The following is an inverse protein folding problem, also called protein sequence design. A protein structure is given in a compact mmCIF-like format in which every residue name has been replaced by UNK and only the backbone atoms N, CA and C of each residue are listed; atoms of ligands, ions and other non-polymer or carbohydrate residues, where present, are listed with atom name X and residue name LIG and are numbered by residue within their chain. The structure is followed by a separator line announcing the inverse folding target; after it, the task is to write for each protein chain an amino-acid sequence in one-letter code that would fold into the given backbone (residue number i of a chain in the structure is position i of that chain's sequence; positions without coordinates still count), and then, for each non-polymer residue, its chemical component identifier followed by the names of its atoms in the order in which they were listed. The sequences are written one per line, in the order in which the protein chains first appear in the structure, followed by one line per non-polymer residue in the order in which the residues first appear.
data_IF_835319875405
#
_entry.id   IF_835319875405
#
_cell.length_a   1.000
_cell.length_b   1.000
_cell.length_c   1.000
_cell.angle_alpha   90.00
_cell.angle_beta   90.00
_cell.angle_gamma   90.00
#
_symmetry.space_group_name_H-M   'P 1'
#
loop_
_entity.id
_entity.type
_entity.pdbx_description
1 polymer ?
#
# COMPACT_ATOMS: atom_id res chain seq x y z
N UNK A 1 65.26 73.92 -30.62
CA UNK A 1 64.38 74.86 -30.96
C UNK A 1 62.83 74.36 -30.72
N UNK A 2 61.89 74.30 -30.14
CA UNK A 2 60.86 73.81 -29.94
C UNK A 2 60.09 71.90 -30.71
N UNK A 3 60.05 71.56 -29.40
CA UNK A 3 58.50 70.83 -29.41
C UNK A 3 58.23 69.76 -30.34
N UNK A 4 57.92 68.71 -29.36
CA UNK A 4 56.27 68.81 -29.23
C UNK A 4 55.70 67.36 -28.60
N UNK A 5 55.13 67.43 -27.12
CA UNK A 5 54.25 66.75 -26.86
C UNK A 5 52.90 65.95 -27.17
N UNK A 6 52.86 64.37 -27.59
CA UNK A 6 51.64 64.09 -27.58
C UNK A 6 50.87 63.41 -26.95
N UNK A 7 49.90 63.79 -25.80
CA UNK A 7 49.37 62.40 -25.01
C UNK A 7 48.10 61.66 -26.12
N UNK A 8 47.85 60.97 -25.41
CA UNK A 8 47.02 59.93 -26.12
C UNK A 8 45.92 59.92 -24.54
N UNK A 9 44.77 60.12 -24.31
CA UNK A 9 43.37 59.52 -23.77
C UNK A 9 43.58 57.85 -23.60
N UNK A 10 43.70 57.31 -22.03
CA UNK A 10 43.16 56.28 -22.25
C UNK A 10 41.68 55.89 -22.07
N UNK A 11 41.34 54.46 -22.77
CA UNK A 11 40.04 53.89 -23.25
C UNK A 11 40.13 53.16 -21.59
N UNK A 12 39.02 53.24 -20.76
CA UNK A 12 38.97 52.58 -19.36
C UNK A 12 37.87 51.45 -19.81
N UNK A 13 38.15 50.27 -20.66
CA UNK A 13 37.36 49.08 -20.99
C UNK A 13 36.50 48.61 -19.41
N UNK A 14 35.10 49.31 -19.23
CA UNK A 14 34.49 48.60 -17.82
C UNK A 14 34.26 46.96 -18.99
N UNK A 15 34.86 45.75 -18.41
CA UNK A 15 34.06 44.72 -18.65
C UNK A 15 33.29 44.37 -17.54
N UNK A 16 31.53 44.25 -18.22
CA UNK A 16 30.69 43.86 -17.80
C UNK A 16 30.46 42.62 -17.39
N UNK A 17 30.62 42.16 -15.75
CA UNK A 17 30.78 40.61 -15.99
C UNK A 17 29.21 39.79 -15.85
N UNK A 18 29.05 39.50 -17.26
CA UNK A 18 27.43 38.87 -16.66
C UNK A 18 27.55 37.67 -16.21
N UNK A 19 27.34 37.52 -15.11
CA UNK A 19 27.36 36.29 -14.07
C UNK A 19 26.04 35.36 -14.16
N UNK A 20 26.31 34.00 -15.56
CA UNK A 20 25.51 33.50 -15.83
C UNK A 20 25.02 32.38 -14.40
N UNK A 21 24.00 32.49 -14.23
CA UNK A 21 23.62 31.62 -12.88
C UNK A 21 23.15 29.91 -13.65
N UNK A 22 23.76 29.30 -14.81
CA UNK A 22 23.83 28.22 -15.01
C UNK A 22 23.36 26.99 -14.85
N UNK A 23 22.43 26.14 -13.73
CA UNK A 23 22.33 25.33 -12.91
C UNK A 23 22.86 24.02 -12.81
N UNK A 24 23.85 23.97 -12.30
CA UNK A 24 24.46 22.59 -12.49
C UNK A 24 23.77 21.32 -12.02
N UNK A 25 23.56 20.64 -13.10
CA UNK A 25 23.03 19.25 -13.20
C UNK A 25 23.56 18.35 -12.22
N UNK A 26 23.54 18.31 -11.07
CA UNK A 26 24.59 17.04 -10.34
C UNK A 26 23.67 16.03 -10.57
N UNK A 27 25.34 15.10 -11.17
CA UNK A 27 25.09 13.88 -11.85
C UNK A 27 25.63 12.75 -10.77
N UNK A 28 24.30 12.27 -9.41
CA UNK A 28 24.74 11.83 -8.66
C UNK A 28 25.34 10.32 -8.95
N UNK A 29 26.79 10.29 -8.93
CA UNK A 29 27.16 8.72 -9.24
C UNK A 29 27.40 7.89 -7.94
N UNK A 30 26.52 6.88 -8.00
CA UNK A 30 26.12 5.96 -6.84
C UNK A 30 28.06 5.30 -6.60
N UNK A 31 28.55 5.84 -6.02
CA UNK A 31 30.28 5.09 -5.68
C UNK A 31 29.83 4.52 -4.76
N UNK A 32 29.85 2.83 -4.71
CA UNK A 32 29.36 1.74 -3.16
C UNK A 32 31.39 2.06 -2.92
N UNK A 33 31.45 2.36 -1.97
CA UNK A 33 32.92 2.22 -0.99
C UNK A 33 33.13 0.40 -0.86
N UNK A 34 34.08 0.15 -2.04
CA UNK A 34 34.67 -1.64 -2.03
C UNK A 34 35.79 -1.24 -0.70
N UNK A 35 35.62 -1.91 0.55
CA UNK A 35 36.26 -2.69 1.05
C UNK A 35 37.03 -3.38 0.66
N UNK A 36 38.07 -3.65 0.71
CA UNK A 36 38.91 -4.79 0.24
C UNK A 36 39.06 -5.63 0.87
N UNK A 37 38.30 -6.53 -0.08
CA UNK A 37 37.94 -7.85 0.14
C UNK A 37 36.45 -8.18 -0.12
N UNK A 38 35.63 -7.19 -0.37
CA UNK A 38 33.94 -7.00 -0.36
C UNK A 38 33.67 -8.13 -1.41
N UNK A 39 32.63 -8.59 -1.01
CA UNK A 39 31.63 -9.76 -1.81
C UNK A 39 30.41 -8.90 -2.72
N UNK A 40 30.64 -7.74 -2.28
CA UNK A 40 28.97 -6.81 -2.47
C UNK A 40 29.37 -6.73 -4.46
N UNK A 41 28.91 -6.67 -5.17
CA UNK A 41 28.99 -6.52 -6.95
C UNK A 41 28.81 -5.20 -6.83
N UNK A 42 28.75 -4.47 -8.01
CA UNK A 42 28.43 -2.62 -8.67
C UNK A 42 27.48 -2.77 -8.58
N UNK A 43 26.53 -2.17 -8.35
CA UNK A 43 24.65 -1.84 -7.92
C UNK A 43 24.75 -1.34 -9.62
N UNK A 44 23.54 -3.04 -10.14
CA UNK A 44 23.10 -2.48 -11.24
C UNK A 44 21.92 -1.52 -11.73
N UNK A 45 21.84 -0.89 -12.51
CA UNK A 45 20.76 0.00 -12.95
C UNK A 45 19.74 -1.01 -13.43
N UNK A 46 18.34 -1.11 -13.31
CA UNK A 46 17.07 -1.93 -13.91
C UNK A 46 16.68 -2.07 -15.42
N UNK A 47 17.42 -0.45 -15.69
CA UNK A 47 17.70 -0.75 -17.39
C UNK A 47 16.08 -0.06 -17.53
N UNK A 48 15.75 1.15 -18.57
CA UNK A 48 14.93 1.75 -18.78
C UNK A 48 13.53 1.13 -19.17
N UNK A 49 12.86 0.09 -18.44
CA UNK A 49 11.68 -0.87 -18.69
C UNK A 49 11.40 -0.70 -17.44
N UNK A 50 11.77 -0.63 -15.77
CA UNK A 50 11.51 -0.52 -14.69
C UNK A 50 12.16 1.41 -14.11
N UNK A 51 13.38 1.72 -14.35
CA UNK A 51 13.37 2.93 -14.22
C UNK A 51 13.07 4.02 -15.68
N UNK A 52 13.00 5.29 -15.32
CA UNK A 52 12.11 6.12 -16.37
C UNK A 52 12.67 7.34 -15.54
N UNK A 53 11.86 8.40 -16.30
CA UNK A 53 12.39 10.10 -15.74
C UNK A 53 11.25 10.54 -14.59
N UNK A 54 10.43 9.25 -13.98
CA UNK A 54 9.60 9.82 -12.96
C UNK A 54 10.33 9.82 -11.75
N UNK A 55 9.88 10.01 -10.87
CA UNK A 55 9.88 9.01 -9.21
C UNK A 55 9.86 7.65 -9.73
N UNK A 56 10.82 6.92 -9.45
CA UNK A 56 10.47 5.19 -9.54
C UNK A 56 11.16 5.13 -8.00
N UNK A 57 10.61 4.84 -7.27
CA UNK A 57 10.83 3.85 -5.63
C UNK A 57 10.27 3.01 -4.74
N UNK A 58 10.49 2.84 -3.69
CA UNK A 58 9.96 2.10 -3.18
C UNK A 58 9.94 0.72 -3.40
N UNK A 59 10.89 -0.06 -4.08
CA UNK A 59 11.08 -1.67 -4.60
C UNK A 59 10.44 -2.94 -3.47
N UNK A 60 9.32 -3.79 -3.62
CA UNK A 60 9.69 -4.99 -3.27
C UNK A 60 9.33 -5.52 -4.20
N UNK A 61 9.91 -7.59 -3.71
CA UNK A 61 9.98 -8.17 -4.74
C UNK A 61 8.55 -9.33 -4.10
N UNK A 62 8.37 -10.30 -4.61
CA UNK A 62 7.50 -11.39 -4.30
C UNK A 62 9.09 -12.12 -3.60
N UNK A 63 8.20 -13.21 -2.73
CA UNK A 63 9.08 -14.42 -2.19
C UNK A 63 9.39 -15.54 -3.29
N UNK A 64 9.11 -15.35 -4.43
CA UNK A 64 9.80 -16.10 -5.76
C UNK A 64 10.96 -15.53 -6.74
N UNK A 65 10.88 -13.79 -6.28
CA UNK A 65 11.10 -12.92 -6.83
C UNK A 65 11.54 -13.19 -8.32
N UNK A 66 9.96 -13.16 -8.77
CA UNK A 66 9.92 -13.37 -10.68
C UNK A 66 8.91 -12.07 -10.56
N UNK A 67 8.19 -11.06 -9.39
CA UNK A 67 7.28 -10.37 -9.29
C UNK A 67 7.80 -8.92 -8.85
N UNK A 68 8.13 -7.54 -9.78
CA UNK A 68 8.89 -6.28 -8.71
C UNK A 68 7.35 -5.86 -8.79
N UNK A 69 7.13 -5.50 -7.60
CA UNK A 69 6.31 -4.20 -7.24
C UNK A 69 7.22 -2.85 -6.88
N UNK A 70 6.64 -2.04 -6.94
CA UNK A 70 7.45 -0.16 -6.92
C UNK A 70 6.35 0.45 -7.30
N UNK A 71 6.79 2.08 -6.71
CA UNK A 71 6.08 3.06 -6.25
C UNK A 71 6.49 4.13 -7.84
N UNK A 72 5.58 4.83 -8.86
CA UNK A 72 5.92 5.80 -9.88
C UNK A 72 4.93 7.16 -9.59
N UNK A 73 5.83 8.08 -10.00
CA UNK A 73 4.89 9.04 -10.71
C UNK A 73 4.75 9.35 -12.21
N UNK A 74 5.26 7.86 -12.66
CA UNK A 74 5.23 8.17 -14.32
C UNK A 74 3.57 7.95 -15.28
N UNK A 75 3.26 8.58 -16.04
CA UNK A 75 2.20 8.58 -16.33
C UNK A 75 1.08 7.15 -17.20
N UNK A 76 0.25 6.86 -16.85
CA UNK A 76 -0.81 5.87 -17.24
C UNK A 76 -1.12 5.31 -14.87
N UNK A 77 -0.76 6.67 -14.22
CA UNK A 77 -1.36 6.19 -12.90
C UNK A 77 -2.75 7.06 -13.00
N UNK A 78 -2.92 6.80 -11.64
CA UNK A 78 -4.72 7.19 -10.99
C UNK A 78 -4.50 8.49 -10.28
N UNK A 79 -3.32 8.65 -8.78
CA UNK A 79 -3.07 9.46 -8.41
C UNK A 79 -1.57 9.56 -8.93
N UNK A 80 -0.88 10.53 -7.65
CA UNK A 80 0.29 11.16 -7.81
C UNK A 80 1.66 9.94 -7.86
N UNK A 81 1.39 9.16 -6.86
CA UNK A 81 2.24 8.12 -6.30
C UNK A 81 1.33 6.96 -6.43
N UNK A 82 1.37 5.90 -7.07
CA UNK A 82 0.79 4.80 -7.49
C UNK A 82 1.98 3.74 -6.74
N UNK A 83 1.11 2.45 -7.06
CA UNK A 83 1.75 1.08 -7.00
C UNK A 83 1.88 0.39 -8.60
N UNK A 84 2.71 -0.04 -8.98
CA UNK A 84 3.19 -0.47 -9.91
C UNK A 84 4.03 -2.04 -9.70
N UNK A 85 3.58 -2.65 -11.07
CA UNK A 85 4.05 -4.32 -10.87
C UNK A 85 5.05 -4.77 -12.14
N UNK A 86 5.96 -5.23 -12.10
CA UNK A 86 6.79 -5.73 -13.61
C UNK A 86 6.84 -7.38 -12.95
N UNK A 87 6.47 -7.96 -14.64
CA UNK A 87 6.95 -9.32 -14.00
C UNK A 87 8.79 -9.68 -14.35
N UNK A 88 8.79 -10.73 -14.43
CA UNK A 88 9.78 -11.59 -15.26
C UNK A 88 10.02 -13.24 -15.43
N UNK A 89 9.90 -13.79 -16.79
CA UNK A 89 9.85 -15.66 -16.73
C UNK A 89 10.86 -15.98 -16.43
N UNK A 90 12.07 -15.32 -15.58
CA UNK A 90 13.62 -16.03 -14.46
C UNK A 90 14.26 -15.30 -14.06
N UNK A 91 14.37 -15.56 -12.68
CA UNK A 91 15.54 -15.31 -12.05
C UNK A 91 17.05 -13.98 -12.79
N UNK A 92 17.09 -14.73 -13.80
CA UNK A 92 17.84 -14.23 -14.89
C UNK A 92 17.61 -13.17 -16.36
N UNK A 93 16.33 -13.40 -16.42
CA UNK A 93 15.54 -13.30 -17.09
C UNK A 93 15.18 -11.46 -16.85
N UNK A 94 15.66 -10.56 -18.08
CA UNK A 94 14.87 -9.42 -18.27
C UNK A 94 13.64 -9.19 -17.16
N UNK A 95 13.33 -7.82 -16.73
CA UNK A 95 12.08 -7.43 -16.61
C UNK A 95 11.19 -7.03 -17.75
N UNK A 96 10.11 -7.10 -17.42
CA UNK A 96 8.87 -7.01 -18.34
C UNK A 96 8.39 -5.40 -18.42
N UNK A 97 7.54 -4.80 -19.09
CA UNK A 97 7.02 -3.61 -19.38
C UNK A 97 5.89 -3.84 -17.73
N UNK A 98 6.17 -2.52 -17.31
CA UNK A 98 5.62 -2.65 -15.94
C UNK A 98 3.81 -2.08 -16.06
N UNK A 99 3.18 -2.99 -15.20
CA UNK A 99 1.51 -2.28 -15.51
C UNK A 99 1.41 -1.48 -14.24
N UNK A 100 0.42 -0.59 -13.87
CA UNK A 100 -0.30 0.11 -12.81
C UNK A 100 -1.25 -0.98 -12.28
N UNK A 101 -1.28 -0.90 -10.88
CA UNK A 101 -2.32 -2.29 -10.35
C UNK A 101 -4.02 -1.62 -10.34
N UNK A 102 -4.53 -0.10 -10.73
CA UNK A 102 -5.27 0.20 -10.85
C UNK A 102 -6.29 0.34 -9.82
N UNK A 103 -7.29 0.89 -9.86
CA UNK A 103 -8.57 0.39 -8.61
C UNK A 103 -8.87 -1.04 -8.76
N UNK A 104 -8.72 -1.73 -7.48
CA UNK A 104 -9.22 -1.08 -6.03
C UNK A 104 -7.48 -0.44 -5.70
N UNK A 105 -6.39 -1.09 -5.64
CA UNK A 105 -4.92 -0.70 -5.13
C UNK A 105 -4.46 0.57 -5.13
N UNK A 106 -4.71 1.04 -6.78
CA UNK A 106 -4.15 2.52 -6.60
C UNK A 106 -5.74 3.08 -6.59
N UNK A 107 -5.17 4.68 -5.99
CA UNK A 107 -6.77 5.59 -5.86
C UNK A 107 -6.20 6.94 -6.51
N UNK A 108 -7.24 8.06 -6.03
CA UNK A 108 -6.93 9.18 -6.58
C UNK A 108 -5.55 9.97 -5.69
N UNK A 109 -5.17 9.50 -4.80
CA UNK A 109 -4.29 9.58 -3.14
C UNK A 109 -2.84 9.54 -3.82
N UNK A 110 -1.90 9.09 -2.61
CA UNK A 110 -0.92 8.33 -2.41
C UNK A 110 -1.30 7.08 -2.13
N UNK A 111 -0.53 5.89 -2.44
CA UNK A 111 -0.78 4.63 -2.46
C UNK A 111 0.94 4.15 -2.75
N UNK A 112 1.69 3.89 -1.90
CA UNK A 112 2.53 3.58 -2.15
C UNK A 112 3.45 2.37 -0.83
N UNK A 113 4.81 2.60 -0.78
CA UNK A 113 5.19 1.49 -0.20
C UNK A 113 5.32 -0.01 0.08
N UNK A 114 4.52 -1.01 -1.30
CA UNK A 114 4.02 -2.30 -1.23
C UNK A 114 5.26 -3.14 -0.79
N UNK A 115 4.69 -4.23 0.28
CA UNK A 115 5.30 -5.36 0.38
C UNK A 115 4.44 -5.93 0.06
N UNK A 116 4.98 -7.49 0.04
CA UNK A 116 3.68 -9.11 0.13
C UNK A 116 4.08 -9.59 1.17
N UNK A 117 3.01 -10.52 1.45
CA UNK A 117 3.32 -11.71 2.30
C UNK A 117 3.87 -12.77 1.51
N UNK A 118 4.77 -13.60 2.15
CA UNK A 118 5.58 -15.06 1.78
C UNK A 118 5.13 -15.65 0.95
N UNK A 119 3.69 -16.16 1.22
CA UNK A 119 2.68 -17.05 0.40
C UNK A 119 2.29 -16.20 -0.71
N UNK A 120 2.26 -14.94 -1.18
CA UNK A 120 2.01 -14.30 -2.30
C UNK A 120 0.37 -13.74 -2.19
N UNK A 121 -0.04 -14.09 -1.17
CA UNK A 121 -1.42 -13.44 -0.93
C UNK A 121 -2.17 -12.58 -0.43
N UNK A 122 -1.18 -11.40 0.49
CA UNK A 122 -1.21 -10.21 1.01
C UNK A 122 -0.67 -9.03 0.34
N UNK A 123 -0.72 -8.11 -0.42
CA UNK A 123 0.03 -6.88 -0.75
C UNK A 123 -0.53 -5.79 0.54
N UNK A 124 0.47 -5.84 1.37
CA UNK A 124 0.67 -4.15 2.38
C UNK A 124 0.95 -2.96 1.72
N UNK A 125 0.51 -1.88 1.98
CA UNK A 125 1.03 -0.54 1.81
C UNK A 125 0.39 0.22 2.39
N UNK A 126 0.74 1.60 2.68
CA UNK A 126 0.18 2.67 3.01
C UNK A 126 -0.58 3.56 1.87
N UNK A 127 -1.55 4.56 2.17
CA UNK A 127 -2.18 5.00 1.60
C UNK A 127 -2.66 6.26 1.98
N UNK A 128 -3.04 7.20 1.49
CA UNK A 128 -3.44 8.88 1.47
C UNK A 128 -5.10 8.89 1.29
N UNK A 129 -5.76 7.57 0.86
CA UNK A 129 -6.97 7.42 0.39
C UNK A 129 -8.17 7.86 1.34
N UNK A 130 -9.23 8.82 0.99
CA UNK A 130 -10.35 9.35 1.75
C UNK A 130 -10.99 8.48 2.85
N UNK A 131 -11.42 8.66 3.80
CA UNK A 131 -11.79 7.61 4.37
C UNK A 131 -10.66 6.63 5.82
N UNK A 132 -9.77 7.12 5.85
CA UNK A 132 -8.95 6.59 7.34
C UNK A 132 -9.30 7.29 7.89
N UNK A 133 -8.29 6.97 8.61
CA UNK A 133 -7.78 7.35 10.17
C UNK A 133 -7.04 8.87 10.53
N UNK A 134 -6.30 8.86 9.52
CA UNK A 134 -5.40 10.29 9.72
C UNK A 134 -5.02 10.97 7.91
N UNK A 135 -3.87 11.06 8.26
CA UNK A 135 -3.28 11.55 6.39
C UNK A 135 -2.17 10.91 5.55
N UNK A 136 -2.52 9.13 6.21
CA UNK A 136 -1.56 7.84 5.79
C UNK A 136 -1.89 6.91 6.45
N UNK A 137 -2.64 6.01 6.17
CA UNK A 137 -2.98 5.10 6.41
C UNK A 137 -2.32 3.57 6.37
N UNK A 138 -1.83 2.04 6.76
CA UNK A 138 -1.73 1.25 6.19
C UNK A 138 -2.68 0.72 6.38
N UNK A 139 -2.89 0.27 4.72
CA UNK A 139 -4.08 -1.13 4.38
C UNK A 139 -3.39 -2.75 3.79
N UNK A 140 -4.21 -3.99 4.00
CA UNK A 140 -4.17 -4.71 3.21
C UNK A 140 -5.06 -5.09 2.19
N UNK A 141 -4.42 -5.48 1.20
CA UNK A 141 -5.21 -6.12 0.28
C UNK A 141 -4.92 -7.69 -0.29
N UNK A 142 -6.25 -8.65 -0.16
CA UNK A 142 -6.22 -9.93 -0.62
C UNK A 142 -6.37 -10.07 -2.16
N UNK A 143 -5.19 -11.00 -2.65
CA UNK A 143 -4.78 -11.53 -4.03
C UNK A 143 -6.12 -12.48 -4.53
N UNK A 144 -7.15 -11.97 -5.06
CA UNK A 144 -8.19 -12.71 -6.02
C UNK A 144 -7.98 -13.88 -6.77
N UNK A 145 -6.81 -13.46 -8.14
CA UNK A 145 -6.17 -14.72 -9.17
C UNK A 145 -5.01 -13.79 -9.55
N UNK A 146 -4.61 -14.89 -9.96
CA UNK A 146 -3.40 -14.25 -10.81
C UNK A 146 -3.79 -14.68 -12.05
N UNK A 147 -2.82 -13.64 -13.13
CA UNK A 147 -3.30 -14.02 -15.04
C UNK A 147 -1.96 -13.03 -15.23
N UNK A 148 -2.50 -13.79 -16.95
CA UNK A 148 -1.45 -13.45 -18.08
C UNK A 148 -1.30 -11.74 -18.59
N UNK A 149 -2.15 -11.12 -17.82
CA UNK A 149 -3.01 -9.44 -17.79
C UNK A 149 -2.83 -9.30 -16.19
N UNK A 150 -2.11 -9.92 -15.81
CA UNK A 150 -2.06 -9.15 -14.27
C UNK A 150 -2.66 -9.72 -12.83
N UNK A 151 -2.48 -9.21 -11.92
CA UNK A 151 -2.79 -9.82 -10.65
C UNK A 151 -4.63 -9.10 -10.71
N UNK A 152 -5.62 -9.71 -10.24
CA UNK A 152 -6.53 -9.21 -9.87
C UNK A 152 -6.40 -8.90 -7.74
N UNK A 153 -6.88 -8.21 -7.33
CA UNK A 153 -6.84 -7.66 -6.04
C UNK A 153 -8.14 -7.43 -5.68
N UNK A 154 -8.00 -7.53 -4.47
CA UNK A 154 -9.65 -7.05 -3.43
C UNK A 154 -9.55 -6.05 -3.03
N UNK A 155 -10.76 -5.30 -2.38
CA UNK A 155 -10.89 -3.89 -1.79
C UNK A 155 -9.97 -3.88 -1.11
N UNK A 156 -8.96 -3.33 -0.84
CA UNK A 156 -7.51 -2.51 0.04
C UNK A 156 -8.98 -2.48 1.51
N UNK A 157 -8.15 -3.51 2.65
CA UNK A 157 -9.00 -3.06 4.14
C UNK A 157 -8.06 -2.20 5.50
N UNK A 158 -8.16 -1.12 5.96
CA UNK A 158 -7.73 -0.32 6.65
C UNK A 158 -7.29 -1.09 7.51
N UNK A 159 -6.53 -1.32 8.52
CA UNK A 159 -5.37 -2.34 9.56
C UNK A 159 -5.86 -2.50 10.78
N UNK A 160 -6.88 -0.88 10.93
CA UNK A 160 -7.54 -0.83 11.83
C UNK A 160 -7.26 0.19 12.60
N UNK A 161 -7.86 0.98 14.65
CA UNK A 161 -7.56 2.03 15.20
C UNK A 161 -6.53 2.04 16.50
N UNK A 162 -5.79 0.07 16.00
CA UNK A 162 -4.87 -0.04 16.43
C UNK A 162 -3.57 -0.07 16.20
N UNK A 163 -3.77 0.07 14.56
CA UNK A 163 -2.18 0.30 13.65
C UNK A 163 -2.04 1.76 13.15
N UNK A 164 -3.47 1.87 12.98
CA UNK A 164 -3.73 3.23 11.62
C UNK A 164 -4.14 4.42 13.08
N UNK A 165 -3.88 5.93 12.67
CA UNK A 165 -3.99 6.77 14.11
C UNK A 165 -3.99 8.44 13.28
N UNK A 166 -5.29 9.40 13.96
CA UNK A 166 -5.13 10.67 13.34
C UNK A 166 -3.88 11.24 12.95
N UNK A 167 -2.78 10.62 13.05
CA UNK A 167 -1.64 10.99 12.42
C UNK A 167 -1.51 10.73 11.37
N UNK A 168 0.24 9.78 10.65
CA UNK A 168 -0.06 9.63 9.42
C UNK A 168 0.88 8.68 9.29
N UNK A 169 0.78 7.47 9.20
CA UNK A 169 1.53 6.13 9.03
C UNK A 169 1.76 6.01 7.82
N UNK A 170 3.26 5.73 7.30
CA UNK A 170 3.72 5.26 6.03
C UNK A 170 4.28 4.46 5.98
N UNK A 171 5.08 3.87 5.00
CA UNK A 171 5.92 2.73 4.73
C UNK A 171 5.14 1.17 5.04
N UNK A 172 5.64 0.49 4.88
CA UNK A 172 5.11 -0.99 5.02
C UNK A 172 6.57 -1.82 4.52
N UNK A 173 6.77 -2.92 5.52
CA UNK A 173 7.61 -4.22 5.55
C UNK A 173 6.81 -5.35 6.43
N UNK A 174 6.76 -6.28 5.55
CA UNK A 174 6.60 -7.75 5.89
C UNK A 174 7.51 -8.32 6.00
N UNK A 175 7.51 -9.02 7.04
CA UNK A 175 8.48 -10.31 7.61
C UNK A 175 8.08 -11.14 8.64
N UNK A 176 8.45 -12.30 8.11
CA UNK A 176 8.71 -13.40 9.18
C UNK A 176 9.53 -13.47 10.62
N UNK A 177 9.81 -12.97 11.48
CA UNK A 177 10.60 -12.96 12.45
C UNK A 177 11.01 -14.60 12.88
N UNK A 178 12.44 -15.08 12.82
CA UNK A 178 12.80 -16.63 13.24
C UNK A 178 12.49 -16.76 14.82
N UNK A 179 11.29 -17.56 14.97
CA UNK A 179 11.11 -18.56 15.90
C UNK A 179 9.24 -17.42 16.64
N UNK A 180 9.34 -16.24 15.96
CA UNK A 180 7.82 -16.05 16.32
C UNK A 180 6.66 -16.71 15.23
N UNK A 181 5.36 -16.98 15.88
CA UNK A 181 4.65 -17.41 15.46
C UNK A 181 3.53 -17.20 14.56
N UNK A 182 3.97 -15.46 14.02
CA UNK A 182 3.43 -14.96 13.07
C UNK A 182 3.86 -13.90 11.92
N UNK A 183 3.96 -13.20 11.54
CA UNK A 183 4.44 -12.18 10.77
C UNK A 183 4.33 -10.72 11.17
N UNK A 184 5.06 -9.99 10.82
CA UNK A 184 4.98 -8.54 11.65
C UNK A 184 4.94 -7.72 10.09
N UNK A 185 4.43 -6.53 10.80
CA UNK A 185 4.36 -5.47 9.58
C UNK A 185 5.21 -4.58 10.08
N UNK A 186 6.25 -3.69 9.68
CA UNK A 186 6.91 -2.68 10.24
C UNK A 186 6.36 -1.49 9.44
N UNK A 187 6.39 -0.33 9.79
CA UNK A 187 5.58 0.71 9.17
C UNK A 187 6.35 1.99 9.74
N UNK A 188 6.37 3.26 9.84
CA UNK A 188 6.58 4.49 10.67
C UNK A 188 5.57 5.14 10.44
N UNK A 189 5.46 5.94 11.90
CA UNK A 189 4.43 7.18 12.07
C UNK A 189 5.34 8.36 12.54
N UNK A 190 4.30 9.68 12.32
CA UNK A 190 4.92 10.64 12.45
C UNK A 190 4.06 10.61 14.14
N UNK A 191 4.96 11.24 14.52
CA UNK A 191 5.02 11.70 16.26
C UNK A 191 3.92 12.80 16.61
N UNK A 192 3.57 13.29 17.89
CA UNK A 192 3.18 14.91 18.01
C UNK A 192 3.92 15.73 18.58
N UNK A 193 5.08 15.14 18.40
CA UNK A 193 7.08 16.10 18.23
C UNK A 193 7.47 16.30 16.90
N UNK A 194 6.61 15.82 15.68
CA UNK A 194 7.37 15.58 14.69
C UNK A 194 8.16 15.02 14.30
N UNK A 195 8.93 13.98 14.73
CA UNK A 195 9.59 13.03 13.96
C UNK A 195 9.03 12.08 13.89
N UNK A 196 9.70 11.30 13.10
CA UNK A 196 9.10 9.53 12.19
C UNK A 196 9.88 8.56 12.86
N UNK A 197 8.63 8.09 13.72
CA UNK A 197 9.58 6.45 14.36
C UNK A 197 8.72 5.59 13.89
N UNK A 198 9.98 4.47 14.15
CA UNK A 198 9.69 3.12 13.10
C UNK A 198 9.05 2.25 14.75
N UNK A 199 7.61 1.61 14.18
CA UNK A 199 6.81 0.60 14.69
C UNK A 199 6.53 -1.10 14.23
N UNK A 200 6.17 -1.89 15.00
CA UNK A 200 5.85 -2.94 14.01
C UNK A 200 4.11 -3.78 14.89
N UNK A 201 3.71 -4.23 14.61
CA UNK A 201 2.43 -4.99 14.45
C UNK A 201 2.87 -6.48 13.86
N UNK A 202 2.44 -7.43 14.67
CA UNK A 202 2.27 -8.56 14.66
C UNK A 202 0.70 -8.72 13.57
N UNK A 203 0.80 -9.69 12.43
CA UNK A 203 -0.49 -10.02 11.15
C UNK A 203 -0.82 -11.28 11.28
N UNK A 204 -2.39 -11.78 11.32
CA UNK A 204 -2.34 -12.95 10.89
C UNK A 204 -2.45 -13.59 9.37
N UNK A 205 -2.32 -14.74 8.83
CA UNK A 205 -2.90 -15.26 7.53
C UNK A 205 -3.20 -14.46 6.75
N UNK A 206 -4.42 -13.96 7.00
CA UNK A 206 -5.55 -12.99 6.60
C UNK A 206 -5.51 -11.62 6.76
N UNK A 207 -4.27 -11.46 7.39
CA UNK A 207 -4.04 -10.04 7.01
C UNK A 207 -4.39 -8.88 8.33
N UNK A 208 -5.04 -9.36 9.06
CA UNK A 208 -5.65 -9.15 10.03
C UNK A 208 -4.42 -8.78 11.41
N UNK A 209 -4.22 -7.41 12.16
CA UNK A 209 -3.41 -7.39 13.02
C UNK A 209 -3.71 -8.19 14.58
N UNK A 210 -2.59 -8.37 15.13
CA UNK A 210 -2.83 -9.82 15.82
C UNK A 210 -2.36 -9.23 17.47
N UNK A 211 -3.13 -9.01 18.22
CA UNK A 211 -2.98 -8.71 19.50
C UNK A 211 -3.35 -7.23 20.13
N UNK A 212 -2.69 -7.33 21.37
CA UNK A 212 -2.89 -5.56 21.93
C UNK A 212 -1.35 -5.29 22.01
N UNK A 213 -1.08 -4.45 21.13
CA UNK A 213 0.15 -3.66 21.13
C UNK A 213 0.66 -3.50 22.38
N UNK A 214 1.85 -3.81 22.98
CA UNK A 214 2.19 -3.70 24.43
C UNK A 214 3.45 -2.34 24.14
N UNK A 215 2.87 -0.91 24.74
CA UNK A 215 3.07 -0.15 24.13
C UNK A 215 4.41 -0.21 25.63
N UNK A 216 5.70 -0.18 25.46
CA UNK A 216 6.90 -0.27 25.88
C UNK A 216 7.47 0.84 26.72
N UNK A 217 6.17 1.15 27.99
CA UNK A 217 6.25 2.31 28.69
C UNK A 217 6.58 1.88 29.87
N UNK A 218 8.29 1.90 30.05
CA UNK A 218 9.20 1.93 31.11
C UNK A 218 9.07 0.56 31.57
N UNK A 219 9.66 -0.27 31.53
CA UNK A 219 10.13 -1.50 32.45
C UNK A 219 10.57 -0.84 33.97
N UNK A 220 9.86 -0.78 35.05
CA UNK A 220 9.75 0.33 36.36
C UNK A 220 10.28 -0.83 37.07
N UNK A 221 11.89 -1.84 36.88
CA UNK A 221 11.90 -2.65 38.01
C UNK A 221 12.08 -2.95 39.42
N UNK A 222 10.59 -2.84 39.66
CA UNK A 222 10.37 -3.14 41.27
C UNK A 222 11.42 -4.07 41.59
N UNK A 223 12.28 -4.19 42.08
CA UNK A 223 13.24 -4.81 43.23
C UNK A 223 12.83 -4.64 44.25
N UNK A 224 11.95 -5.82 44.61
CA UNK A 224 10.95 -6.38 45.79
C UNK A 224 11.49 -7.79 46.35
N UNK A 225 13.01 -7.75 46.72
CA UNK A 225 13.05 -8.78 47.92
C UNK A 225 12.10 -9.24 48.46
N UNK A 226 11.66 -10.72 48.75
CA UNK A 226 11.02 -11.14 49.72
C UNK A 226 10.09 -11.14 50.19
N UNK A 227 8.89 -11.84 49.34
CA UNK A 227 7.21 -11.94 49.43
C UNK A 227 6.74 -13.15 48.90
N UNK A 228 6.79 -13.89 49.84
CA UNK A 228 6.02 -15.16 49.32
C UNK A 228 4.88 -14.97 48.68
N UNK A 229 3.73 -15.39 47.64
CA UNK A 229 2.48 -15.44 46.97
C UNK A 229 1.67 -16.29 48.08
N UNK A 230 0.40 -15.25 48.40
CA UNK A 230 -0.35 -16.06 49.08
C UNK A 230 -1.50 -16.16 48.11
N UNK A 231 -1.96 -17.36 47.50
CA UNK A 231 -3.10 -17.80 46.90
C UNK A 231 -4.35 -17.57 47.37
N UNK A 232 -5.14 -16.40 46.92
CA UNK A 232 -6.58 -16.37 47.95
C UNK A 232 -7.40 -16.97 45.91
N UNK A 233 -8.27 -18.38 45.93
CA UNK A 233 -8.86 -18.34 44.93
C UNK A 233 -10.46 -18.10 45.40
N UNK A 234 -10.74 -17.19 43.91
CA UNK A 234 -12.48 -17.26 44.51
C UNK A 234 -12.62 -17.09 43.04
N UNK A 235 -13.85 -18.15 43.48
CA UNK A 235 -14.69 -19.22 42.80
C UNK A 235 -15.82 -17.59 42.11
N UNK A 236 -16.50 -17.45 41.04
CA UNK A 236 -17.83 -16.87 40.48
C UNK A 236 -18.96 -17.40 41.45
N UNK A 237 -19.88 -16.23 42.07
CA UNK A 237 -20.84 -16.69 42.67
C UNK A 237 -21.74 -16.85 41.54
N UNK A 238 -23.13 -17.84 42.09
CA UNK A 238 -24.45 -17.95 40.83
C UNK A 238 -25.35 -17.02 41.82
N UNK A 239 -26.11 -16.68 40.39
CA UNK A 239 -26.80 -16.02 40.59
C UNK A 239 -28.44 -16.79 40.96
N UNK A 240 -29.00 -16.44 42.32
CA UNK A 240 -30.33 -17.30 42.64
C UNK A 240 -31.64 -16.21 42.11
N UNK A 241 -32.98 -17.11 41.88
CA UNK A 241 -34.16 -16.57 41.73
C UNK A 241 -35.07 -15.95 42.72
N UNK A 242 -36.31 -15.40 41.96
CA UNK A 242 -37.42 -15.35 42.67
C UNK A 242 -37.69 -13.78 43.47
N UNK A 243 -38.20 -12.80 42.95
CA UNK A 243 -39.05 -12.24 43.13
C UNK A 243 -40.35 -11.31 41.99
N UNK A 244 -41.39 -11.12 42.29
CA UNK A 244 -42.14 -10.07 41.78
C UNK A 244 -43.50 -10.09 42.81
N UNK A 245 -43.55 -9.01 43.38
CA UNK A 245 -45.07 -8.27 42.99
C UNK A 245 -45.09 -6.82 42.41
N UNK A 246 -45.65 -5.62 41.30
CA UNK A 246 -47.23 -6.07 40.73
C UNK A 246 -47.91 -5.53 39.76
N UNK A 247 -48.47 -4.85 39.62
CA UNK A 247 -48.72 -4.32 38.18
C UNK A 247 -49.43 -3.02 38.92
N UNK A 248 -49.61 -1.96 37.67
CA UNK A 248 -50.94 -1.12 36.69
C UNK A 248 -49.84 -0.21 36.52
N UNK A 249 -50.64 0.51 35.46
CA UNK A 249 -51.75 0.21 34.28
C UNK A 249 -51.90 1.33 33.24
N UNK A 250 -52.39 1.15 32.05
CA UNK A 250 -52.83 1.99 31.05
C UNK A 250 -51.60 3.07 30.66
N UNK A 251 -51.94 3.46 29.27
CA UNK A 251 -53.10 2.92 28.25
C UNK A 251 -52.58 3.51 26.93
N UNK A 252 -52.95 2.43 25.79
CA UNK A 252 -53.31 1.89 24.35
C UNK A 252 -53.26 3.48 23.31
N UNK A 253 -52.62 3.41 22.72
CA UNK A 253 -53.17 3.76 21.28
C UNK A 253 -52.74 2.97 20.00
N UNK A 254 -53.20 2.95 18.75
CA UNK A 254 -53.49 2.06 17.66
C UNK A 254 -52.12 2.86 16.96
N UNK A 255 -51.06 2.17 16.12
CA UNK A 255 -51.67 0.59 14.89
C UNK A 255 -52.21 1.41 13.80
N UNK A 256 -51.10 1.04 12.86
CA UNK A 256 -51.37 1.38 10.71
C UNK A 256 -50.12 0.45 10.66
N UNK A 257 -50.70 -0.99 10.21
CA UNK A 257 -50.11 -1.34 9.11
C UNK A 257 -49.93 -1.63 7.83
N UNK A 258 -48.86 -1.76 6.66
CA UNK A 258 -49.00 -1.51 5.52
C UNK A 258 -48.73 -2.77 4.88
N UNK A 259 -49.20 -3.82 4.78
CA UNK A 259 -48.90 -5.11 3.71
C UNK A 259 -48.89 -4.15 2.56
N UNK A 260 -48.04 -4.60 1.05
CA UNK A 260 -47.93 -4.46 -0.06
C UNK A 260 -48.02 -6.08 -0.25
N UNK A 261 -49.38 -6.34 -0.51
CA UNK A 261 -49.69 -7.59 -1.28
C UNK A 261 -49.41 -7.88 -2.65
N UNK A 262 -48.92 -9.26 -2.71
CA UNK A 262 -48.44 -9.42 -3.76
C UNK A 262 -49.48 -10.99 -4.76
N UNK A 263 -49.65 -10.69 -5.78
CA UNK A 263 -51.24 -11.31 -6.14
C UNK A 263 -50.48 -11.95 -7.74
N UNK A 264 -50.59 -12.92 -8.01
CA UNK A 264 -50.15 -13.81 -9.01
C UNK A 264 -50.91 -14.50 -10.31
N UNK A 265 -50.20 -14.71 -11.59
CA UNK A 265 -51.04 -15.41 -12.24
C UNK A 265 -51.72 -15.57 -13.06
N UNK A 266 -51.92 -15.27 -14.68
CA UNK A 266 -52.77 -15.57 -16.07
C UNK A 266 -52.10 -15.13 -17.14
N UNK A 267 -52.13 -15.77 -18.16
CA UNK A 267 -51.87 -17.26 -18.79
C UNK A 267 -51.12 -17.19 -19.91
N UNK A 268 -50.24 -18.42 -20.37
CA UNK A 268 -50.47 -19.53 -20.83
C UNK A 268 -51.42 -19.45 -22.20
N UNK A 269 -51.23 -19.88 -23.20
CA UNK A 269 -49.87 -20.72 -24.03
C UNK A 269 -49.84 -20.53 -25.32
N UNK A 270 -48.87 -20.77 -26.28
CA UNK A 270 -48.42 -20.91 -27.70
C UNK A 270 -49.00 -22.15 -28.94
N UNK A 271 -48.47 -22.36 -30.00
CA UNK A 271 -47.66 -21.71 -30.87
C UNK A 271 -47.90 -21.83 -32.64
N UNK A 272 -46.65 -20.89 -33.23
CA UNK A 272 -46.24 -21.70 -34.83
C UNK A 272 -44.88 -20.84 -34.78
N UNK A 273 -44.00 -21.52 -35.61
CA UNK A 273 -43.56 -22.00 -36.87
C UNK A 273 -44.23 -21.56 -38.31
N UNK A 274 -43.21 -21.53 -38.98
CA UNK A 274 -41.76 -21.95 -39.22
C UNK A 274 -41.69 -21.32 -40.58
N UNK A 275 -39.80 -21.25 -40.96
CA UNK A 275 -38.95 -22.39 -40.66
C UNK A 275 -37.31 -22.01 -41.36
N UNK A 276 -36.11 -22.72 -40.52
CA UNK A 276 -35.18 -23.03 -41.52
C UNK A 276 -35.34 -22.36 -42.96
N UNK A 277 -33.36 -21.92 -42.66
CA UNK A 277 -32.94 -22.36 -44.62
C UNK A 277 -31.46 -22.46 -43.95
N UNK A 278 -30.65 -23.42 -44.63
CA UNK A 278 -29.44 -23.99 -45.13
C UNK A 278 -29.21 -22.98 -46.42
N UNK A 279 -27.85 -22.74 -46.33
CA UNK A 279 -26.36 -23.76 -46.98
C UNK A 279 -25.36 -22.92 -46.53
N UNK A 280 -24.64 -23.84 -47.09
CA UNK A 280 -23.24 -23.20 -47.01
C UNK A 280 -22.38 -23.95 -48.82
N UNK A 281 -22.10 -22.94 -49.37
CA UNK A 281 -21.66 -23.30 -50.44
C UNK A 281 -19.90 -23.07 -50.71
N UNK A 282 -19.03 -23.92 -51.79
CA UNK A 282 -17.21 -24.03 -51.69
C UNK A 282 -17.30 -23.71 -53.15
N UNK A 283 -16.28 -22.76 -53.42
CA UNK A 283 -15.51 -22.64 -54.53
C UNK A 283 -14.04 -22.49 -53.84
N UNK A 284 -12.82 -23.00 -54.30
CA UNK A 284 -12.33 -23.88 -55.45
C UNK A 284 -11.40 -22.86 -56.01
N UNK A 285 -10.14 -23.89 -56.33
CA UNK A 285 -8.96 -23.47 -56.88
C UNK A 285 -8.33 -22.52 -57.84
N UNK A 286 -7.28 -21.92 -57.92
CA UNK A 286 -6.65 -21.33 -58.72
C UNK A 286 -5.79 -19.87 -58.66
N UNK A 287 -4.60 -20.20 -58.68
CA UNK A 287 -3.49 -20.86 -59.25
C UNK A 287 -2.69 -21.06 -57.81
#
# INVERSE_FOLDING_TARGET
MNTTQRTLPGLALLGLIACGTEPQRVTATLQADRFAGSEWSEPVNLGPVINSSAVDANAGLSSDAHTLFFVSTRAGGLGNLDIWMSHRQCLSCDWEAPVNLGAPINSDAIDAAPTMSDDGRLLFFYSARSGGFGLGDVYVSHRVSTGADGDVWGPPVNLGPDVNTAANEQGSFYVHEPGEPNAFVYFNRLTPGGSVDIYRVAVSNDGEAVGRVWQLRHLALRTSVGARPVVESRAPGRADQHARPRVAAGAVARRSDVDLHVDPARGVRPPGSVDVHTDAERSLKGD
#
